data_IF_321306701311
#
_entry.id   IF_321306701311
#
_cell.length_a   1.000
_cell.length_b   1.000
_cell.length_c   1.000
_cell.angle_alpha   90.00
_cell.angle_beta   90.00
_cell.angle_gamma   90.00
#
_symmetry.space_group_name_H-M   'P 1'
#
loop_
_entity.id
_entity.type
_entity.pdbx_description
1 polymer ?
#
# COMPACT_ATOMS: atom_id res chain seq x y z
N UNK A 1 -52.47 9.15 -2.50
CA UNK A 1 -52.02 8.25 -3.36
C UNK A 1 -50.57 8.44 -2.89
N UNK A 2 -49.51 9.77 -3.21
CA UNK A 2 -47.71 9.67 -3.22
C UNK A 2 -47.13 8.87 -2.39
N UNK A 3 -47.83 8.60 -1.06
CA UNK A 3 -47.65 7.86 -0.05
C UNK A 3 -47.05 6.68 -0.42
N UNK A 4 -47.65 6.06 -1.19
CA UNK A 4 -48.20 4.52 -1.47
C UNK A 4 -46.96 4.54 -3.09
N UNK A 5 -46.71 5.01 -3.73
CA UNK A 5 -45.84 5.25 -5.06
C UNK A 5 -44.62 5.30 -4.39
N UNK A 6 -44.33 6.25 -3.26
CA UNK A 6 -43.15 6.91 -3.09
C UNK A 6 -42.77 5.66 -2.32
N UNK A 7 -43.24 4.92 -1.09
CA UNK A 7 -43.06 2.96 -0.48
C UNK A 7 -42.17 2.46 -1.97
N UNK A 8 -43.50 2.15 -2.53
CA UNK A 8 -43.34 1.21 -3.76
C UNK A 8 -41.85 1.22 -4.98
N UNK A 9 -41.90 2.78 -5.10
CA UNK A 9 -40.21 3.10 -5.62
C UNK A 9 -39.28 2.90 -4.72
N UNK A 10 -39.06 3.32 -3.07
CA UNK A 10 -38.15 3.00 -2.07
C UNK A 10 -37.79 1.96 -2.22
N UNK A 11 -38.80 0.57 -1.87
CA UNK A 11 -38.67 -0.65 -1.80
C UNK A 11 -38.36 -1.41 -2.91
N UNK A 12 -38.40 -0.97 -4.61
CA UNK A 12 -38.05 -0.96 -5.51
C UNK A 12 -36.40 -1.02 -5.62
N UNK A 13 -35.57 0.41 -5.06
CA UNK A 13 -34.64 0.54 -5.08
C UNK A 13 -33.67 -0.40 -3.94
N UNK A 14 -34.50 -0.27 -2.91
CA UNK A 14 -33.91 -1.17 -2.00
C UNK A 14 -33.38 -2.67 -2.87
N UNK A 15 -34.53 -3.42 -3.18
CA UNK A 15 -34.40 -4.95 -3.43
C UNK A 15 -33.01 -4.50 -4.58
N UNK A 16 -33.29 -3.71 -5.64
CA UNK A 16 -32.33 -3.84 -6.83
C UNK A 16 -30.67 -3.34 -6.12
N UNK A 17 -30.25 -2.74 -4.94
CA UNK A 17 -29.04 -2.69 -4.10
C UNK A 17 -28.63 -3.85 -3.58
N UNK A 18 -29.79 -4.22 -2.95
CA UNK A 18 -29.40 -5.41 -2.23
C UNK A 18 -28.73 -7.22 -3.26
N UNK A 19 -29.83 -7.16 -4.78
CA UNK A 19 -29.42 -8.02 -5.37
C UNK A 19 -28.12 -7.57 -6.29
N UNK A 20 -27.44 -5.93 -6.42
CA UNK A 20 -26.35 -5.57 -7.26
C UNK A 20 -25.45 -6.02 -6.03
N UNK A 21 -25.63 -6.00 -4.61
CA UNK A 21 -24.46 -6.75 -3.42
C UNK A 21 -24.37 -7.74 -3.56
N UNK A 22 -25.28 -8.71 -3.62
CA UNK A 22 -25.31 -10.23 -3.83
C UNK A 22 -24.41 -10.67 -5.38
N UNK A 23 -24.67 -9.81 -6.14
CA UNK A 23 -23.77 -10.32 -7.72
C UNK A 23 -22.36 -9.72 -7.46
N UNK A 24 -22.06 -9.10 -6.80
CA UNK A 24 -20.76 -8.43 -6.13
C UNK A 24 -19.91 -9.42 -5.78
N UNK A 25 -21.17 -9.82 -4.74
CA UNK A 25 -20.01 -11.11 -3.58
C UNK A 25 -20.37 -12.63 -4.32
N UNK A 26 -21.43 -13.08 -5.48
CA UNK A 26 -20.81 -14.36 -6.19
C UNK A 26 -19.98 -14.10 -6.68
N UNK A 27 -19.59 -12.84 -7.65
CA UNK A 27 -18.53 -12.56 -8.52
C UNK A 27 -16.75 -13.09 -7.96
N UNK A 28 -16.90 -12.72 -6.37
CA UNK A 28 -15.87 -12.66 -5.78
C UNK A 28 -15.64 -13.98 -5.07
N UNK A 29 -16.37 -14.82 -4.94
CA UNK A 29 -16.33 -16.20 -4.92
C UNK A 29 -15.63 -17.17 -6.33
N UNK A 30 -16.19 -16.48 -6.95
CA UNK A 30 -15.75 -16.62 -8.52
C UNK A 30 -14.29 -16.52 -9.20
N UNK A 31 -13.40 -15.84 -8.18
CA UNK A 31 -12.16 -14.63 -8.40
C UNK A 31 -11.86 -13.62 -9.33
N UNK A 32 -13.68 -13.01 -9.67
CA UNK A 32 -13.31 -12.05 -10.99
C UNK A 32 -14.39 -10.82 -9.83
N UNK A 33 -14.42 -10.65 -8.91
CA UNK A 33 -15.03 -9.99 -8.18
C UNK A 33 -14.46 -8.50 -7.49
N UNK A 34 -14.57 -7.29 -7.51
CA UNK A 34 -14.25 -6.46 -7.39
C UNK A 34 -14.45 -5.69 -5.53
N UNK A 35 -13.08 -5.25 -4.83
CA UNK A 35 -14.10 -4.18 -3.43
C UNK A 35 -14.51 -3.22 -4.06
N UNK A 36 -15.13 -2.49 -3.31
CA UNK A 36 -15.77 -1.38 -3.54
C UNK A 36 -15.50 0.18 -2.24
N UNK A 37 -14.79 0.89 -2.79
CA UNK A 37 -14.15 1.69 -1.69
C UNK A 37 -14.77 2.92 -2.24
N UNK A 38 -15.90 3.53 -0.87
CA UNK A 38 -16.86 4.51 -1.07
C UNK A 38 -16.54 5.12 -0.56
N UNK A 39 -16.13 6.64 -0.76
CA UNK A 39 -15.80 8.02 -0.30
C UNK A 39 -16.86 8.86 -0.30
N UNK A 40 -17.46 9.30 1.08
CA UNK A 40 -18.31 9.89 1.46
C UNK A 40 -18.10 11.41 1.73
N UNK A 41 -17.68 12.37 0.89
CA UNK A 41 -17.09 14.02 1.33
C UNK A 41 -18.19 14.85 1.78
N UNK A 42 -17.97 16.07 2.08
CA UNK A 42 -18.66 17.08 1.97
C UNK A 42 -18.57 18.32 3.03
N UNK A 43 -19.37 19.28 2.84
CA UNK A 43 -19.24 19.93 3.83
C UNK A 43 -20.59 19.88 4.95
N UNK A 44 -20.37 19.88 6.47
CA UNK A 44 -20.93 19.82 7.53
C UNK A 44 -22.21 20.34 7.51
N UNK A 45 -23.11 19.34 8.01
CA UNK A 45 -24.33 19.36 7.87
C UNK A 45 -25.04 18.91 6.45
N UNK A 46 -24.17 18.44 5.67
CA UNK A 46 -24.57 17.80 4.71
C UNK A 46 -25.43 16.55 4.32
N UNK A 47 -25.23 15.87 5.50
CA UNK A 47 -26.12 14.59 5.71
C UNK A 47 -25.48 13.20 5.10
N UNK A 48 -24.00 13.28 5.17
CA UNK A 48 -23.19 12.25 4.66
C UNK A 48 -23.05 10.92 5.49
N UNK A 49 -23.53 11.34 6.75
CA UNK A 49 -23.36 10.19 7.68
C UNK A 49 -24.95 9.49 7.72
N UNK A 50 -26.02 10.18 7.20
CA UNK A 50 -27.32 9.71 7.11
C UNK A 50 -27.27 8.81 5.85
N UNK A 51 -26.64 9.83 4.65
CA UNK A 51 -26.44 8.99 3.95
C UNK A 51 -25.99 7.50 3.74
N UNK A 52 -24.75 7.31 4.70
CA UNK A 52 -24.03 5.74 4.95
C UNK A 52 -25.04 5.24 5.80
N UNK A 53 -25.92 5.56 6.61
CA UNK A 53 -26.52 5.02 7.70
C UNK A 53 -27.93 4.53 6.75
N UNK A 54 -28.63 4.95 6.22
CA UNK A 54 -29.59 4.89 5.01
C UNK A 54 -29.20 3.79 4.00
N UNK A 55 -27.77 3.79 3.48
CA UNK A 55 -27.10 2.58 2.83
C UNK A 55 -27.02 1.02 3.67
N UNK A 56 -26.51 1.27 5.04
CA UNK A 56 -26.28 0.34 5.96
C UNK A 56 -27.94 -0.33 5.79
N UNK A 57 -28.88 0.49 6.54
CA UNK A 57 -30.38 -0.17 6.68
C UNK A 57 -31.13 -0.78 5.35
N UNK A 58 -30.55 -0.71 3.86
CA UNK A 58 -31.05 -1.30 2.61
C UNK A 58 -30.35 -2.40 2.02
N UNK A 59 -29.07 -2.15 2.12
CA UNK A 59 -28.42 -4.01 2.09
C UNK A 59 -28.02 -4.38 3.10
N UNK A 60 -27.25 -6.02 3.00
CA UNK A 60 -26.93 -6.53 3.50
C UNK A 60 -25.46 -5.90 4.27
N UNK A 61 -25.63 -6.07 5.77
CA UNK A 61 -24.75 -5.61 6.95
C UNK A 61 -23.36 -6.45 6.61
N UNK A 62 -23.70 -7.35 6.64
CA UNK A 62 -22.00 -8.13 6.63
C UNK A 62 -21.39 -7.97 5.32
N UNK A 63 -21.31 -8.08 4.18
CA UNK A 63 -20.69 -6.97 3.33
C UNK A 63 -20.67 -5.75 2.94
N UNK A 64 -21.18 -4.90 3.93
CA UNK A 64 -20.48 -3.28 3.98
C UNK A 64 -20.15 -2.76 5.51
N UNK A 65 -18.17 -2.39 5.34
CA UNK A 65 -17.74 -1.97 6.43
C UNK A 65 -18.01 -0.28 6.35
N UNK A 66 -18.32 0.09 7.57
CA UNK A 66 -18.16 1.78 7.39
C UNK A 66 -16.95 2.25 8.54
N UNK A 67 -16.09 3.10 7.97
CA UNK A 67 -15.10 3.74 8.65
C UNK A 67 -14.86 5.29 8.56
N UNK A 68 -14.63 5.39 10.09
CA UNK A 68 -14.49 6.95 10.18
C UNK A 68 -12.73 6.74 11.26
N UNK A 69 -11.69 7.24 10.29
CA UNK A 69 -10.48 7.03 11.37
C UNK A 69 -10.26 8.36 11.61
N UNK A 70 -9.61 8.95 13.11
CA UNK A 70 -9.25 9.63 13.25
C UNK A 70 -8.58 10.62 12.54
N UNK A 71 -9.11 11.98 12.17
CA UNK A 71 -7.83 12.47 11.00
C UNK A 71 -6.30 12.51 11.44
N UNK A 72 -5.60 12.32 10.75
CA UNK A 72 -4.65 12.46 10.94
C UNK A 72 -3.86 13.68 10.89
N UNK A 73 -3.76 14.59 12.19
CA UNK A 73 -3.03 15.99 12.09
C UNK A 73 -1.52 16.13 12.10
N UNK A 74 -1.08 15.59 11.14
CA UNK A 74 0.39 16.33 10.64
C UNK A 74 0.87 15.62 8.98
N UNK A 75 0.95 16.53 8.46
CA UNK A 75 1.98 16.44 6.88
C UNK A 75 1.61 16.06 5.96
N UNK A 76 1.53 16.74 4.67
CA UNK A 76 1.64 16.57 3.34
C UNK A 76 2.19 15.46 2.82
N UNK A 77 3.41 15.64 4.03
CA UNK A 77 4.48 14.89 3.14
C UNK A 77 4.50 12.64 4.56
N UNK A 78 3.34 13.29 5.21
CA UNK A 78 2.88 11.42 5.94
C UNK A 78 2.41 10.44 4.91
N UNK A 79 2.60 9.20 5.03
CA UNK A 79 2.13 8.31 4.11
C UNK A 79 0.44 8.20 4.46
N UNK A 80 -0.23 8.92 3.38
CA UNK A 80 -1.51 9.11 3.31
C UNK A 80 -2.46 7.83 3.27
N UNK A 81 -2.43 7.17 2.65
CA UNK A 81 -2.83 5.47 2.37
C UNK A 81 -2.69 4.73 3.49
N UNK A 82 -1.64 5.25 4.72
CA UNK A 82 -1.47 4.26 5.76
C UNK A 82 -2.66 4.16 7.06
N UNK A 83 -3.24 5.27 7.22
CA UNK A 83 -4.29 5.07 8.27
C UNK A 83 -5.62 4.35 7.71
N UNK A 84 -5.53 4.13 6.28
CA UNK A 84 -7.31 3.34 5.68
C UNK A 84 -6.62 2.07 5.31
N UNK A 85 -5.47 1.64 5.85
CA UNK A 85 -5.06 0.17 4.98
C UNK A 85 -6.55 -0.64 5.26
N UNK A 86 -7.32 -0.82 6.54
CA UNK A 86 -8.08 -1.80 7.05
C UNK A 86 -8.91 -1.08 6.68
N UNK A 87 -9.42 -0.14 5.41
CA UNK A 87 -10.54 0.23 5.50
C UNK A 87 -10.35 -0.52 3.55
N UNK A 88 -9.52 -0.70 3.43
CA UNK A 88 -9.70 -0.87 1.66
C UNK A 88 -10.43 -2.17 1.57
N UNK A 89 -11.33 -2.83 0.70
CA UNK A 89 -12.00 -3.59 0.80
C UNK A 89 -11.56 -5.25 0.31
N UNK A 90 -11.68 -5.99 0.93
CA UNK A 90 -11.47 -7.25 0.13
C UNK A 90 -12.66 -7.21 -1.52
N UNK A 91 -12.07 -8.12 -2.12
CA UNK A 91 -13.29 -8.31 -3.09
C UNK A 91 -14.57 -9.05 -2.25
N UNK A 92 -16.04 -8.65 -3.09
CA UNK A 92 -17.33 -8.80 -2.95
C UNK A 92 -17.61 -7.81 -1.64
N UNK A 93 -16.49 -6.82 -0.92
CA UNK A 93 -17.11 -6.16 0.16
C UNK A 93 -16.88 -4.83 -0.37
N UNK A 94 -18.01 -4.15 0.43
CA UNK A 94 -18.04 -2.36 0.02
C UNK A 94 -17.42 -1.83 1.50
N UNK A 95 -16.69 -0.89 1.45
CA UNK A 95 -16.05 0.16 2.52
C UNK A 95 -16.39 1.42 2.61
N UNK A 96 -17.54 1.67 3.00
CA UNK A 96 -17.47 3.51 3.44
C UNK A 96 -16.66 3.86 4.24
N UNK A 97 -15.64 5.10 3.48
CA UNK A 97 -14.82 5.77 4.44
C UNK A 97 -15.08 7.31 4.13
N UNK A 98 -15.59 7.76 5.89
CA UNK A 98 -15.95 8.63 6.35
C UNK A 98 -14.89 9.42 6.76
N UNK A 99 -14.33 9.30 7.18
CA UNK A 99 -12.58 9.93 7.18
C UNK A 99 -12.00 9.28 6.45
N UNK A 100 -11.38 9.79 4.96
CA UNK A 100 -10.44 9.86 4.05
C UNK A 100 -9.24 10.55 3.34
N UNK A 101 -8.23 10.10 2.74
CA UNK A 101 -6.84 10.67 2.46
C UNK A 101 -7.24 12.55 1.71
N UNK A 102 -8.33 12.84 0.82
CA UNK A 102 -8.65 13.65 0.85
C UNK A 102 -8.82 14.66 1.93
N UNK A 103 -9.81 14.64 3.02
CA UNK A 103 -9.76 15.39 4.30
C UNK A 103 -8.59 15.38 5.09
N UNK A 104 -7.54 14.92 4.91
CA UNK A 104 -6.51 15.08 5.70
C UNK A 104 -5.65 16.39 4.70
N UNK A 105 -5.80 16.46 3.97
CA UNK A 105 -5.73 17.83 2.66
C UNK A 105 -5.95 18.71 2.83
N UNK A 106 -7.50 18.60 2.88
CA UNK A 106 -8.51 19.73 3.38
C UNK A 106 -7.92 20.55 4.97
N UNK A 107 -7.71 19.63 5.74
CA UNK A 107 -7.22 20.07 7.10
C UNK A 107 -5.58 20.37 7.03
N UNK A 108 -5.04 20.10 6.43
CA UNK A 108 -3.69 20.16 6.07
C UNK A 108 -3.24 21.92 5.64
N UNK A 109 -4.35 21.71 4.83
CA UNK A 109 -4.36 23.60 4.01
C UNK A 109 -4.98 24.21 4.93
N UNK A 110 -5.92 24.11 5.76
CA UNK A 110 -6.16 24.99 6.47
C UNK A 110 -5.16 25.06 7.78
N UNK A 111 -4.71 24.08 8.79
CA UNK A 111 -3.77 24.22 10.06
C UNK A 111 -2.68 24.61 9.69
N UNK A 112 -1.64 24.00 8.59
CA UNK A 112 -0.74 24.21 8.33
C UNK A 112 -0.41 25.62 7.16
N UNK A 113 0.34 26.81 7.85
CA UNK A 113 0.23 27.80 6.80
C UNK A 113 1.80 27.77 5.87
N UNK A 114 2.39 26.55 6.13
CA UNK A 114 3.45 25.85 5.12
C UNK A 114 2.93 25.19 3.80
N UNK A 115 1.74 25.16 3.64
CA UNK A 115 1.33 24.12 2.77
C UNK A 115 0.78 24.69 1.79
N UNK A 116 1.47 25.00 0.39
CA UNK A 116 1.23 25.92 -0.57
C UNK A 116 0.39 24.90 -1.70
N UNK A 117 -0.19 25.50 -2.31
CA UNK A 117 -0.78 25.12 -3.55
C UNK A 117 -0.46 23.68 -4.43
N UNK A 118 0.95 24.08 -4.81
CA UNK A 118 1.94 23.21 -5.13
C UNK A 118 2.13 21.45 -4.51
N UNK A 119 2.40 22.05 -3.47
CA UNK A 119 2.46 20.82 -2.40
C UNK A 119 1.02 19.88 -2.39
N UNK A 120 -0.01 20.70 -2.37
CA UNK A 120 -1.48 20.20 -2.52
C UNK A 120 -1.42 19.33 -3.75
N UNK A 121 -1.46 20.18 -5.08
CA UNK A 121 -1.45 19.43 -6.73
C UNK A 121 -0.28 18.16 -6.47
N UNK A 122 0.58 18.15 -5.79
CA UNK A 122 1.63 17.24 -5.64
C UNK A 122 0.81 15.86 -4.89
N UNK A 123 0.25 16.39 -3.85
CA UNK A 123 -0.05 15.10 -3.28
C UNK A 123 -1.23 14.44 -3.55
N UNK A 124 -2.51 15.25 -4.42
CA UNK A 124 -3.12 15.20 -5.07
C UNK A 124 -2.93 14.18 -6.21
N UNK A 125 -1.74 14.12 -6.73
CA UNK A 125 -1.24 13.58 -7.58
C UNK A 125 -1.11 11.88 -7.25
N UNK A 126 -0.79 11.94 -6.28
CA UNK A 126 -0.23 10.59 -5.10
C UNK A 126 -1.57 10.06 -4.85
N UNK A 127 -2.68 10.88 -4.30
CA UNK A 127 -3.86 9.97 -4.56
C UNK A 127 -4.44 9.32 -5.93
N UNK A 128 -4.19 10.41 -6.92
CA UNK A 128 -4.75 10.02 -7.96
C UNK A 128 -3.92 8.47 -8.52
N UNK A 129 -2.62 8.50 -8.34
CA UNK A 129 -1.95 7.47 -8.74
C UNK A 129 -2.04 6.20 -7.48
N UNK A 130 -2.46 5.98 -6.58
CA UNK A 130 -3.19 5.13 -5.56
C UNK A 130 -4.30 5.08 -6.01
N UNK A 131 -5.19 5.63 -6.07
CA UNK A 131 -6.72 5.13 -6.34
C UNK A 131 -6.51 4.44 -7.93
N UNK A 132 -5.69 4.79 -8.73
CA UNK A 132 -5.75 3.65 -9.85
C UNK A 132 -5.09 2.51 -9.80
N UNK A 133 -3.93 2.75 -8.71
CA UNK A 133 -3.53 1.42 -8.22
C UNK A 133 -4.57 -0.11 -7.73
N UNK A 134 -5.23 0.31 -6.86
CA UNK A 134 -6.17 0.64 -6.62
C UNK A 134 -7.51 -0.33 -7.60
N UNK A 135 -7.47 0.12 -8.18
CA UNK A 135 -8.92 0.28 -9.66
C UNK A 135 -7.86 -1.42 -10.40
N UNK A 136 -6.63 -0.97 -10.46
CA UNK A 136 -5.57 -1.84 -11.84
C UNK A 136 -5.74 -3.25 -10.78
N UNK A 137 -5.52 -2.98 -9.16
CA UNK A 137 -5.68 -4.52 -8.24
C UNK A 137 -7.12 -4.45 -7.57
N UNK A 138 -8.28 -4.85 -8.57
CA UNK A 138 -9.99 -4.70 -8.68
C UNK A 138 -10.22 -4.06 -7.31
N UNK A 139 -10.15 -2.75 -6.79
CA UNK A 139 -10.83 -1.93 -6.11
C UNK A 139 -11.06 -0.96 -6.57
N UNK A 140 -12.20 -0.67 -6.63
CA UNK A 140 -13.35 0.44 -7.37
C UNK A 140 -13.53 1.51 -6.31
N UNK A 141 -12.57 2.98 -6.71
CA UNK A 141 -13.03 3.61 -5.80
C UNK A 141 -14.34 4.73 -6.37
N UNK A 142 -15.16 5.04 -5.58
CA UNK A 142 -16.56 5.83 -6.16
C UNK A 142 -16.52 7.03 -4.84
N UNK A 143 -16.56 8.14 -5.59
CA UNK A 143 -16.22 9.28 -4.87
C UNK A 143 -17.89 10.27 -4.97
N UNK A 144 -18.06 10.28 -3.58
CA UNK A 144 -19.09 11.28 -3.40
C UNK A 144 -19.09 12.85 -2.82
N UNK A 145 -19.72 13.84 -2.86
CA UNK A 145 -19.07 15.15 -2.68
C UNK A 145 -20.71 15.47 -2.44
N UNK A 146 -21.20 15.66 -0.51
CA UNK A 146 -22.29 16.21 -0.53
C UNK A 146 -22.08 17.66 -0.36
N UNK A 147 -22.60 18.69 -1.12
CA UNK A 147 -22.79 19.78 -1.37
C UNK A 147 -23.54 20.61 -0.22
N UNK A 148 -23.25 21.97 0.48
CA UNK A 148 -23.91 22.68 1.41
C UNK A 148 -23.92 24.03 0.87
N UNK A 149 -24.50 24.81 0.62
CA UNK A 149 -24.20 26.16 0.42
C UNK A 149 -24.25 26.54 1.93
N UNK A 150 -23.35 27.49 2.18
CA UNK A 150 -22.81 28.52 3.63
C UNK A 150 -24.63 28.76 4.26
N UNK A 151 -25.34 29.82 3.44
CA UNK A 151 -26.28 29.88 3.97
C UNK A 151 -27.07 28.91 4.48
N UNK A 152 -27.39 27.75 3.92
CA UNK A 152 -28.21 26.64 4.58
C UNK A 152 -27.23 25.62 5.68
N UNK A 153 -26.24 25.89 5.32
CA UNK A 153 -25.24 25.37 6.49
C UNK A 153 -25.10 26.10 8.19
N UNK A 154 -25.13 27.45 7.62
CA UNK A 154 -25.90 28.42 8.84
C UNK A 154 -27.24 28.23 9.28
N UNK A 155 -27.97 28.34 8.58
CA UNK A 155 -29.65 27.83 8.75
C UNK A 155 -29.72 26.89 9.76
N UNK A 156 -29.07 25.53 9.44
CA UNK A 156 -29.17 24.46 9.97
C UNK A 156 -28.34 24.10 11.37
N UNK A 157 -27.13 24.88 11.25
CA UNK A 157 -26.26 24.80 12.53
C UNK A 157 -27.22 25.91 13.61
N UNK A 158 -27.82 26.59 13.46
CA UNK A 158 -29.09 27.38 14.71
C UNK A 158 -30.20 25.88 15.09
N UNK A 159 -30.39 25.21 13.99
CA UNK A 159 -31.44 24.28 14.47
C UNK A 159 -30.48 23.07 15.14
N UNK A 160 -29.69 22.94 15.27
CA UNK A 160 -28.55 21.86 15.64
C UNK A 160 -28.52 21.87 17.03
N UNK A 161 -28.31 20.78 17.53
CA UNK A 161 -28.03 20.57 19.67
C UNK A 161 -26.44 20.42 19.54
N UNK A 162 -26.39 20.22 21.15
CA UNK A 162 -24.97 20.78 21.59
C UNK A 162 -24.08 20.04 20.62
N UNK A 163 -24.41 18.29 21.14
CA UNK A 163 -23.72 16.82 20.86
C UNK A 163 -23.29 16.88 19.33
N UNK A 164 -24.18 17.59 18.31
CA UNK A 164 -24.32 17.75 16.99
C UNK A 164 -22.76 18.56 16.50
N UNK A 165 -22.82 19.47 17.15
CA UNK A 165 -21.50 20.59 17.34
C UNK A 165 -19.90 20.02 17.56
N UNK A 166 -19.81 19.17 18.87
CA UNK A 166 -19.32 18.79 19.06
C UNK A 166 -18.08 17.53 18.15
N UNK A 167 -19.12 16.22 17.41
CA UNK A 167 -18.87 15.43 16.28
C UNK A 167 -18.39 16.56 15.51
N UNK A 168 -19.03 17.78 15.06
CA UNK A 168 -18.03 17.92 13.84
C UNK A 168 -17.08 18.79 14.37
N UNK A 169 -16.55 18.93 15.20
CA UNK A 169 -15.10 19.34 15.72
C UNK A 169 -13.95 18.30 15.78
N UNK A 170 -14.89 17.01 15.83
CA UNK A 170 -13.41 16.15 16.06
C UNK A 170 -13.11 16.17 14.31
N UNK A 171 -13.78 16.07 13.52
CA UNK A 171 -13.13 16.26 12.00
C UNK A 171 -12.29 16.88 11.46
N UNK A 172 -11.64 18.53 12.65
CA UNK A 172 -10.83 18.93 12.03
C UNK A 172 -11.11 20.03 11.43
N UNK A 173 -12.13 20.11 10.73
CA UNK A 173 -12.79 21.23 9.89
C UNK A 173 -13.81 21.93 10.19
N UNK A 174 -13.83 23.55 10.30
CA UNK A 174 -14.87 24.43 10.60
C UNK A 174 -15.03 25.06 9.25
N UNK A 175 -16.54 24.40 8.92
CA UNK A 175 -17.13 24.61 7.49
C UNK A 175 -18.23 26.15 7.97
N UNK A 176 -18.42 26.35 9.68
CA UNK A 176 -19.43 27.80 9.90
C UNK A 176 -18.53 28.97 9.55
N UNK A 177 -16.87 29.05 9.87
CA UNK A 177 -16.51 30.75 9.31
C UNK A 177 -16.27 30.22 7.85
N UNK A 178 -17.04 31.82 7.34
CA UNK A 178 -17.11 32.18 5.94
C UNK A 178 -15.79 31.84 5.57
N UNK A 179 -14.33 32.18 6.12
CA UNK A 179 -13.22 32.58 5.08
C UNK A 179 -12.49 31.23 5.14
N UNK A 180 -12.86 30.37 6.11
CA UNK A 180 -12.77 29.12 5.93
C UNK A 180 -13.22 27.96 4.98
N UNK A 181 -14.78 28.66 4.98
CA UNK A 181 -15.83 27.68 4.06
C UNK A 181 -15.00 27.82 2.68
N UNK A 182 -14.86 29.43 2.08
CA UNK A 182 -14.39 29.98 0.93
C UNK A 182 -13.22 29.69 0.32
N UNK A 183 -11.87 29.14 1.12
CA UNK A 183 -10.84 28.25 1.03
C UNK A 183 -10.92 27.08 0.74
N UNK A 184 -11.66 26.37 1.55
CA UNK A 184 -12.31 24.73 1.55
C UNK A 184 -12.62 24.57 0.25
N UNK A 185 -13.25 25.70 -0.54
CA UNK A 185 -14.32 25.19 -1.65
C UNK A 185 -13.30 25.59 -2.60
N UNK A 186 -12.11 26.31 -2.69
CA UNK A 186 -11.49 26.82 -3.87
C UNK A 186 -10.40 25.52 -3.87
N UNK A 187 -9.70 25.21 -2.76
CA UNK A 187 -9.49 23.37 -2.39
C UNK A 187 -9.89 23.17 -3.21
N UNK A 188 -11.25 22.23 -2.89
CA UNK A 188 -11.88 21.11 -3.48
C UNK A 188 -11.91 21.05 -4.59
N UNK A 189 -12.11 21.86 -5.62
CA UNK A 189 -12.30 22.21 -7.07
C UNK A 189 -11.05 22.00 -7.94
N UNK A 190 -10.12 21.88 -6.88
CA UNK A 190 -8.84 21.05 -7.46
C UNK A 190 -9.09 19.11 -7.60
N UNK A 191 -10.37 19.00 -6.79
CA UNK A 191 -9.73 17.62 -7.14
C UNK A 191 -10.99 16.55 -6.86
N UNK A 192 -11.96 17.63 -6.76
CA UNK A 192 -13.74 17.19 -7.47
C UNK A 192 -14.29 17.43 -8.81
N UNK A 193 -13.46 17.02 -9.98
CA UNK A 193 -13.03 17.27 -11.21
C UNK A 193 -14.18 15.94 -11.57
N UNK A 194 -14.01 14.88 -11.19
CA UNK A 194 -14.66 13.07 -11.22
C UNK A 194 -15.16 13.13 -9.79
N UNK A 195 -15.77 13.76 -9.23
CA UNK A 195 -16.83 13.19 -7.90
C UNK A 195 -18.20 13.47 -8.62
N UNK A 196 -18.74 12.69 -7.55
CA UNK A 196 -20.36 12.77 -8.03
C UNK A 196 -20.93 13.44 -6.71
N UNK A 197 -21.94 14.66 -7.02
CA UNK A 197 -21.98 16.06 -6.24
C UNK A 197 -23.39 15.76 -6.08
N UNK A 198 -23.27 15.59 -4.67
CA UNK A 198 -24.77 15.30 -4.03
C UNK A 198 -25.30 16.65 -3.54
N UNK A 199 -25.92 17.72 -4.24
CA UNK A 199 -26.83 19.23 -3.85
C UNK A 199 -27.89 19.07 -3.93
N UNK A 200 -28.57 18.06 -3.88
CA UNK A 200 -29.83 18.07 -3.68
C UNK A 200 -30.52 18.90 -2.07
N UNK A 201 -31.90 19.56 -1.86
CA UNK A 201 -31.70 20.52 -0.92
C UNK A 201 -32.27 19.30 0.79
N UNK A 202 -33.13 18.72 0.61
CA UNK A 202 -33.29 18.26 1.64
C UNK A 202 -32.13 16.71 1.69
N UNK A 203 -32.19 16.66 3.69
CA UNK A 203 -31.52 15.46 3.63
C UNK A 203 -31.87 14.08 2.50
N UNK A 204 -33.06 13.89 2.66
CA UNK A 204 -33.76 12.94 2.34
C UNK A 204 -33.57 12.57 1.07
N UNK A 205 -33.59 13.77 0.02
CA UNK A 205 -33.47 13.58 -1.24
C UNK A 205 -32.17 13.51 -1.51
N UNK A 206 -31.17 13.88 -0.86
CA UNK A 206 -29.82 13.61 -0.99
C UNK A 206 -29.42 12.06 -0.95
N UNK A 207 -29.91 11.60 0.25
CA UNK A 207 -29.55 10.31 0.65
C UNK A 207 -30.48 9.08 -1.03
N UNK A 208 -31.61 9.78 -1.15
CA UNK A 208 -32.34 8.97 -2.26
C UNK A 208 -31.61 9.05 -3.64
N UNK A 209 -31.08 9.96 -3.60
CA UNK A 209 -29.94 10.10 -5.19
C UNK A 209 -28.84 9.82 -4.76
N UNK A 210 -28.25 9.45 -3.46
CA UNK A 210 -26.46 8.74 -3.33
C UNK A 210 -27.31 7.53 -3.40
N UNK A 211 -28.43 6.73 -3.14
CA UNK A 211 -28.67 5.74 -3.27
C UNK A 211 -28.88 4.84 -4.67
N UNK A 212 -29.32 5.97 -5.72
CA UNK A 212 -29.46 5.99 -6.92
C UNK A 212 -28.71 5.85 -7.93
N UNK A 213 -27.53 6.31 -7.03
CA UNK A 213 -25.76 6.68 -8.00
C UNK A 213 -25.35 5.54 -7.32
N UNK A 214 -25.29 5.27 -6.19
CA UNK A 214 -24.67 3.84 -6.10
C UNK A 214 -25.05 2.61 -6.63
N UNK A 215 -26.39 2.39 -6.85
CA UNK A 215 -27.11 1.09 -7.80
C UNK A 215 -26.02 1.62 -8.94
N UNK A 216 -26.67 2.76 -9.55
CA UNK A 216 -25.78 2.70 -10.98
C UNK A 216 -24.67 2.29 -11.21
N UNK A 217 -23.67 2.68 -10.42
CA UNK A 217 -21.92 2.14 -9.97
C UNK A 217 -21.92 0.77 -9.69
N UNK A 218 -23.16 0.22 -9.00
CA UNK A 218 -22.82 -1.55 -8.64
C UNK A 218 -23.25 -2.10 -10.11
N UNK A 219 -24.10 -1.46 -10.58
CA UNK A 219 -24.48 -2.24 -12.11
C UNK A 219 -23.78 -2.41 -13.32
N UNK A 220 -22.96 -1.16 -13.23
CA UNK A 220 -21.50 -0.91 -14.18
C UNK A 220 -20.53 -2.01 -13.86
N UNK A 221 -20.62 -2.08 -12.27
CA UNK A 221 -19.21 -3.01 -11.97
C UNK A 221 -19.48 -4.13 -12.27
N UNK A 222 -20.84 -4.42 -11.95
CA UNK A 222 -20.70 -6.08 -12.54
C UNK A 222 -21.21 -6.69 -13.41
N UNK A 223 -21.20 -5.36 -14.63
CA UNK A 223 -21.43 -6.01 -15.77
C UNK A 223 -19.60 -5.90 -16.50
N UNK A 224 -18.93 -5.06 -15.92
CA UNK A 224 -17.62 -4.47 -16.85
C UNK A 224 -16.91 -5.93 -16.67
N UNK A 225 -16.67 -6.19 -18.23
CA UNK A 225 -15.94 -7.37 -18.16
C UNK A 225 -14.01 -6.85 -18.21
N UNK A 226 -13.63 -6.84 -17.06
CA UNK A 226 -12.13 -6.65 -17.65
C UNK A 226 -11.31 -7.52 -17.75
N UNK A 227 -10.86 -7.42 -19.54
CA UNK A 227 -9.84 -8.62 -19.89
C UNK A 227 -8.74 -7.61 -20.10
N UNK A 228 -8.22 -6.93 -19.14
CA UNK A 228 -6.68 -6.83 -19.55
C UNK A 228 -5.66 -7.66 -20.48
N UNK A 229 -5.10 -6.74 -21.55
CA UNK A 229 -3.80 -7.46 -22.62
C UNK A 229 -2.59 -7.18 -21.90
N UNK A 230 -2.03 -7.98 -21.94
CA UNK A 230 -0.69 -7.57 -21.00
C UNK A 230 0.28 -7.23 -22.48
N UNK A 231 0.92 -5.97 -22.30
CA UNK A 231 1.87 -5.27 -23.60
C UNK A 231 2.74 -6.40 -23.84
N UNK A 232 3.36 -6.28 -24.93
CA UNK A 232 4.55 -7.11 -25.02
C UNK A 232 5.86 -7.05 -24.27
N UNK A 233 6.25 -7.48 -23.62
CA UNK A 233 7.57 -7.25 -22.59
C UNK A 233 8.69 -7.69 -23.43
N UNK A 234 9.71 -6.66 -23.59
CA UNK A 234 10.87 -6.48 -23.77
C UNK A 234 11.97 -6.75 -22.62
N UNK A 235 12.45 -8.12 -22.55
CA UNK A 235 13.18 -8.14 -21.15
C UNK A 235 14.87 -7.58 -21.36
N UNK A 236 14.81 -6.99 -20.66
CA UNK A 236 16.37 -6.33 -20.44
C UNK A 236 17.67 -7.84 -20.44
N UNK A 237 18.98 -7.23 -21.02
CA UNK A 237 20.19 -8.16 -20.64
C UNK A 237 20.34 -8.74 -19.30
N UNK A 238 20.49 -9.43 -19.43
CA UNK A 238 21.11 -9.86 -17.82
C UNK A 238 22.65 -9.24 -17.49
N UNK A 239 22.22 -8.46 -16.26
CA UNK A 239 22.79 -7.36 -15.61
C UNK A 239 24.16 -7.92 -15.53
N UNK A 240 25.23 -7.48 -15.86
CA UNK A 240 26.40 -7.81 -15.44
C UNK A 240 26.63 -8.03 -13.31
N UNK A 241 26.02 -7.04 -13.11
CA UNK A 241 26.18 -7.01 -11.45
C UNK A 241 25.79 -8.25 -10.99
N UNK A 242 24.73 -9.11 -11.66
CA UNK A 242 24.05 -9.75 -11.13
C UNK A 242 25.29 -11.67 -11.40
N UNK A 243 25.98 -10.98 -11.38
CA UNK A 243 27.62 -12.25 -11.62
C UNK A 243 28.40 -11.80 -10.51
N UNK A 244 28.36 -10.86 -9.72
CA UNK A 244 29.82 -10.26 -9.03
C UNK A 244 29.86 -11.60 -8.58
N UNK A 245 31.27 -11.92 -7.88
CA UNK A 245 32.10 -12.89 -7.57
C UNK A 245 33.09 -11.44 -6.71
N UNK A 246 33.44 -11.90 -5.21
CA UNK A 246 34.78 -11.64 -5.06
C UNK A 246 35.73 -12.21 -4.88
N UNK A 247 36.76 -11.84 -5.62
CA UNK A 247 38.00 -12.89 -5.84
C UNK A 247 38.81 -12.23 -5.04
N UNK A 248 38.84 -11.24 -3.80
CA UNK A 248 40.29 -10.65 -2.95
C UNK A 248 39.42 -10.74 -1.59
N UNK A 249 40.05 -11.32 -1.00
CA UNK A 249 39.66 -11.78 0.74
C UNK A 249 41.45 -11.58 1.84
N UNK A 250 41.21 -10.26 2.38
CA UNK A 250 41.87 -9.57 3.06
C UNK A 250 42.51 -9.88 4.48
N UNK A 251 40.69 -10.55 4.90
CA UNK A 251 40.82 -10.94 6.30
C UNK A 251 40.80 -12.08 7.08
N UNK A 252 41.77 -12.29 8.38
CA UNK A 252 41.89 -13.70 8.91
C UNK A 252 40.50 -13.28 9.87
N UNK A 253 40.48 -14.82 10.65
CA UNK A 253 39.13 -14.73 11.42
C UNK A 253 38.77 -13.85 12.66
N UNK A 254 40.33 -13.08 12.98
CA UNK A 254 40.18 -12.29 14.27
C UNK A 254 40.01 -10.97 13.73
N UNK A 255 40.49 -10.33 12.39
CA UNK A 255 40.35 -9.27 11.57
C UNK A 255 38.96 -9.10 11.22
N UNK A 256 38.33 -10.32 10.96
CA UNK A 256 37.04 -10.17 10.41
C UNK A 256 35.65 -9.62 11.53
N UNK A 257 36.26 -10.77 12.76
CA UNK A 257 35.48 -10.76 14.01
C UNK A 257 35.43 -8.96 14.60
N UNK A 258 36.40 -8.74 14.68
CA UNK A 258 36.50 -7.07 15.15
C UNK A 258 36.17 -6.13 13.83
N UNK A 259 36.37 -6.20 12.76
CA UNK A 259 35.82 -5.36 11.79
C UNK A 259 34.35 -5.79 11.76
N UNK A 260 33.87 -6.64 12.19
CA UNK A 260 32.51 -6.93 11.70
C UNK A 260 31.56 -6.00 13.06
N UNK A 261 32.41 -6.78 14.06
CA UNK A 261 31.60 -5.85 15.50
C UNK A 261 31.41 -4.35 15.50
N UNK A 262 32.50 -3.73 15.25
CA UNK A 262 32.49 -2.45 15.43
C UNK A 262 31.62 -1.52 14.08
N UNK A 263 31.68 -2.31 12.85
CA UNK A 263 30.60 -2.08 11.64
C UNK A 263 29.56 -2.30 12.28
N UNK A 264 28.81 -3.48 13.18
CA UNK A 264 27.57 -3.41 13.05
C UNK A 264 27.19 -2.81 14.49
N UNK A 265 27.92 -2.52 15.49
CA UNK A 265 27.71 -1.39 16.66
C UNK A 265 27.60 -0.02 16.07
N UNK A 266 28.39 -0.05 14.49
CA UNK A 266 27.81 1.45 14.12
C UNK A 266 26.43 1.57 13.33
N UNK A 267 26.10 0.41 12.56
CA UNK A 267 24.72 0.76 12.28
C UNK A 267 23.70 0.57 13.23
N UNK A 268 24.11 0.12 14.30
CA UNK A 268 22.74 0.05 15.36
C UNK A 268 23.17 1.41 16.27
N UNK A 269 23.97 2.70 16.09
CA UNK A 269 23.96 3.74 16.40
C UNK A 269 23.76 4.61 15.48
N UNK A 270 23.75 4.11 14.17
CA UNK A 270 23.41 5.52 13.33
C UNK A 270 21.01 5.03 13.41
N UNK A 271 21.50 3.75 13.62
CA UNK A 271 19.91 3.67 13.26
C UNK A 271 19.27 4.22 14.36
N UNK A 272 19.68 4.38 15.71
CA UNK A 272 19.02 5.20 17.26
C UNK A 272 18.91 6.02 16.86
N UNK A 273 19.89 7.26 16.21
CA UNK A 273 20.06 8.95 16.35
C UNK A 273 19.06 9.46 14.61
N UNK A 274 19.15 8.30 14.01
CA UNK A 274 18.59 9.40 12.41
C UNK A 274 16.83 9.50 13.14
N UNK A 275 16.23 10.06 12.44
CA UNK A 275 15.07 10.61 12.76
C UNK A 275 14.15 9.76 11.76
N UNK A 276 14.47 9.20 10.62
CA UNK A 276 13.81 8.77 9.82
C UNK A 276 13.87 7.29 9.99
N UNK A 277 12.48 6.56 9.67
CA UNK A 277 12.73 5.34 9.72
C UNK A 277 13.76 4.46 8.40
N UNK A 278 14.23 2.95 9.10
CA UNK A 278 15.08 2.47 8.06
C UNK A 278 14.38 1.21 7.82
N UNK A 279 14.28 0.73 6.39
CA UNK A 279 13.56 -0.34 5.70
C UNK A 279 14.55 -1.16 4.95
N UNK A 280 14.74 -2.46 5.33
CA UNK A 280 15.88 -3.21 4.21
C UNK A 280 15.38 -4.49 4.09
N UNK A 281 15.44 -4.26 2.66
CA UNK A 281 14.73 -5.42 1.61
C UNK A 281 15.64 -6.19 1.03
N UNK A 282 15.70 -7.90 1.46
CA UNK A 282 16.44 -8.60 1.17
C UNK A 282 15.88 -9.83 0.23
N UNK A 283 16.36 -9.59 -0.97
CA UNK A 283 16.17 -10.87 -2.38
C UNK A 283 17.23 -11.33 -2.70
N UNK A 284 17.36 -12.08 -3.51
CA UNK A 284 18.45 -13.31 -4.35
C UNK A 284 18.15 -14.57 -3.77
N UNK A 285 18.93 -15.62 -4.91
CA UNK A 285 18.44 -17.18 -4.68
C UNK A 285 18.55 -17.30 -3.99
N UNK A 286 17.85 -18.81 -4.21
CA UNK A 286 17.70 -19.95 -2.81
C UNK A 286 19.40 -20.37 -2.55
N UNK A 287 19.51 -20.18 -0.88
CA UNK A 287 20.72 -20.28 -0.32
C UNK A 287 21.46 -19.49 -0.11
N UNK A 288 21.38 -18.33 -1.01
CA UNK A 288 22.37 -17.02 -1.02
C UNK A 288 22.44 -16.35 0.41
N UNK A 289 21.99 -16.73 1.74
CA UNK A 289 21.75 -16.70 2.80
C UNK A 289 21.36 -15.50 3.20
N UNK A 290 20.58 -15.03 2.81
CA UNK A 290 19.17 -13.93 2.99
C UNK A 290 19.11 -13.93 4.88
N UNK A 291 18.66 -14.82 5.40
CA UNK A 291 18.53 -15.06 6.71
C UNK A 291 19.86 -14.94 7.78
N UNK A 292 20.73 -15.71 7.52
CA UNK A 292 22.15 -15.32 8.07
C UNK A 292 22.66 -13.90 8.24
N UNK A 293 22.75 -13.28 6.91
CA UNK A 293 22.38 -12.09 6.67
C UNK A 293 21.67 -11.16 7.99
N UNK A 294 21.08 -11.10 7.65
CA UNK A 294 19.35 -10.39 8.67
C UNK A 294 19.73 -10.97 10.32
N UNK A 295 19.92 -12.00 10.78
CA UNK A 295 20.55 -12.29 11.75
C UNK A 295 21.61 -11.86 12.78
N UNK A 296 22.46 -11.44 11.70
CA UNK A 296 23.53 -10.99 11.80
C UNK A 296 23.74 -9.06 12.27
N UNK A 297 22.90 -9.09 11.12
CA UNK A 297 22.50 -7.69 11.64
C UNK A 297 22.01 -6.84 12.84
N UNK A 298 21.31 -7.87 13.44
CA UNK A 298 20.22 -7.15 14.30
C UNK A 298 20.95 -7.70 15.71
N UNK A 299 22.00 -8.54 15.61
CA UNK A 299 22.93 -9.18 16.50
C UNK A 299 22.89 -8.41 17.83
N UNK A 300 23.26 -6.97 17.55
CA UNK A 300 23.27 -6.01 18.59
C UNK A 300 22.82 -5.21 18.95
N UNK A 301 21.23 -5.77 18.50
CA UNK A 301 20.44 -4.35 18.67
C UNK A 301 19.37 -4.95 19.68
N UNK A 302 18.49 -4.43 20.29
CA UNK A 302 17.49 -4.49 20.95
C UNK A 302 16.07 -4.66 20.17
N UNK A 303 16.02 -5.70 20.52
CA UNK A 303 14.25 -6.72 19.77
C UNK A 303 13.29 -5.55 19.76
N UNK A 304 13.38 -4.47 20.76
CA UNK A 304 11.97 -3.44 20.96
C UNK A 304 12.64 -2.38 19.57
N UNK A 305 13.67 -2.16 19.09
CA UNK A 305 14.55 -1.30 17.75
C UNK A 305 13.57 -1.98 16.40
N UNK A 306 13.51 -3.01 16.43
CA UNK A 306 13.36 -3.85 14.86
C UNK A 306 12.42 -4.78 15.05
N UNK A 307 11.51 -5.29 13.28
CA UNK A 307 11.54 -6.22 13.20
C UNK A 307 11.21 -6.89 11.86
N UNK A 308 11.12 -7.97 12.00
CA UNK A 308 11.66 -8.90 11.09
C UNK A 308 10.13 -9.77 10.27
N UNK A 309 10.24 -9.12 8.94
CA UNK A 309 9.14 -9.52 8.06
C UNK A 309 9.94 -10.47 7.20
N UNK A 310 9.00 -11.89 7.61
CA UNK A 310 9.37 -13.23 6.73
C UNK A 310 8.59 -13.06 5.16
N UNK A 311 8.42 -12.96 4.69
CA UNK A 311 7.34 -12.73 3.11
C UNK A 311 7.23 -14.16 2.78
N UNK A 312 6.06 -14.80 3.17
CA UNK A 312 5.31 -16.52 2.27
C UNK A 312 4.59 -16.40 1.26
N UNK A 313 4.19 -17.45 1.02
CA UNK A 313 2.82 -17.03 0.27
C UNK A 313 1.78 -16.73 1.26
N UNK A 314 1.12 -15.87 0.21
CA UNK A 314 -0.01 -15.28 0.91
C UNK A 314 -1.34 -15.75 1.20
N UNK A 315 -2.17 -15.62 2.23
CA UNK A 315 -3.29 -16.27 2.72
C UNK A 315 -4.50 -15.56 2.02
N UNK A 316 -5.66 -16.41 2.75
CA UNK A 316 -6.39 -16.03 1.41
C UNK A 316 -7.25 -14.46 1.55
N UNK A 317 -6.85 -14.00 3.21
CA UNK A 317 -7.30 -12.69 3.16
C UNK A 317 -6.34 -12.01 2.43
N UNK A 318 -4.77 -11.86 2.15
CA UNK A 318 -4.30 -11.06 1.50
C UNK A 318 -4.27 -11.32 -0.05
N UNK A 319 -5.23 -12.58 -0.66
CA UNK A 319 -5.08 -12.93 -1.75
C UNK A 319 -6.84 -12.09 -2.21
N UNK A 320 -7.29 -11.87 -1.45
CA UNK A 320 -8.51 -11.06 -1.30
C UNK A 320 -8.79 -9.58 -1.50
N UNK A 321 -7.01 -9.03 -1.35
CA UNK A 321 -6.65 -7.30 -1.69
C UNK A 321 -5.89 -7.18 -2.48
N UNK A 322 -5.60 -6.22 -2.93
CA UNK A 322 -4.66 -5.48 -3.91
C UNK A 322 -3.37 -5.72 -3.32
N UNK A 323 -2.41 -6.36 -4.45
CA UNK A 323 -1.42 -7.37 -3.93
C UNK A 323 -0.39 -6.46 -3.32
N UNK A 324 -0.20 -4.88 -2.85
CA UNK A 324 0.24 -4.12 -1.96
C UNK A 324 0.25 -3.89 -0.65
N UNK A 325 -1.15 -4.33 -0.22
CA UNK A 325 -2.02 -4.07 1.12
C UNK A 325 -1.05 -5.35 1.80
N UNK A 326 -1.05 -6.50 1.38
CA UNK A 326 -0.35 -6.93 2.57
C UNK A 326 1.48 -6.36 3.26
N UNK A 327 1.61 -5.67 2.93
CA UNK A 327 3.10 -4.55 3.03
C UNK A 327 2.84 -3.58 3.35
N UNK A 328 1.98 -2.54 3.01
CA UNK A 328 1.41 -1.47 3.41
C UNK A 328 1.16 -1.10 5.34
N UNK A 329 1.02 -2.14 5.74
CA UNK A 329 0.77 -2.28 7.41
C UNK A 329 1.98 -2.05 7.92
N UNK A 330 3.25 -3.07 6.93
CA UNK A 330 4.47 -3.81 7.90
C UNK A 330 5.67 -2.69 7.85
N UNK A 331 5.34 -2.03 7.13
CA UNK A 331 6.52 -0.51 6.86
C UNK A 331 6.65 0.10 8.02
N UNK A 332 5.69 0.30 9.07
CA UNK A 332 5.98 1.36 9.99
C UNK A 332 5.63 1.57 11.39
N UNK A 333 6.15 0.03 11.94
CA UNK A 333 5.88 -0.22 13.64
C UNK A 333 6.96 -0.20 13.69
N UNK A 334 8.48 -0.04 13.61
CA UNK A 334 9.57 0.22 14.53
C UNK A 334 10.48 1.00 13.66
N UNK A 335 11.69 1.35 13.96
CA UNK A 335 12.99 2.40 13.76
C UNK A 335 13.50 1.56 12.56
N UNK A 336 13.90 -0.23 12.76
CA UNK A 336 14.50 -1.02 11.69
C UNK A 336 13.24 -2.03 11.30
N UNK A 337 12.81 -1.79 10.01
CA UNK A 337 12.15 -2.86 9.71
C UNK A 337 13.12 -3.53 7.96
N UNK A 338 13.08 -4.85 8.51
CA UNK A 338 13.42 -6.01 7.90
C UNK A 338 12.74 -6.89 7.11
N UNK A 339 12.88 -6.87 5.51
CA UNK A 339 12.09 -7.53 4.55
C UNK A 339 13.05 -9.17 4.20
N UNK A 340 12.55 -10.23 4.96
CA UNK A 340 13.24 -11.10 4.37
C UNK A 340 12.20 -11.59 3.22
N UNK A 341 12.61 -11.84 2.42
CA UNK A 341 11.64 -11.35 0.72
C UNK A 341 10.61 -10.19 1.14
N UNK A 342 10.04 -9.83 -0.12
CA UNK A 342 9.21 -9.18 -0.21
C UNK A 342 8.31 -8.68 -0.94
N UNK A 343 7.55 -7.01 -1.76
CA UNK A 343 7.04 -6.75 -2.55
C UNK A 343 7.43 -7.36 -4.03
N UNK A 344 8.71 -7.39 -3.81
CA UNK A 344 9.35 -8.15 -4.93
C UNK A 344 8.97 -9.25 -5.74
N UNK A 345 8.69 -10.14 -5.07
CA UNK A 345 7.92 -11.45 -5.45
C UNK A 345 7.31 -11.59 -6.22
N UNK A 346 6.37 -10.28 -6.49
CA UNK A 346 5.29 -9.93 -8.05
C UNK A 346 6.17 -10.50 -9.14
N UNK A 347 7.21 -9.65 -9.11
CA UNK A 347 8.04 -9.33 -10.71
C UNK A 347 9.08 -10.41 -10.19
N UNK A 348 9.46 -11.17 -9.59
CA UNK A 348 10.16 -12.37 -9.17
C UNK A 348 9.69 -13.43 -9.32
N UNK A 349 9.22 -14.22 -7.88
CA UNK A 349 8.84 -16.00 -7.98
C UNK A 349 7.48 -15.84 -8.88
N UNK A 350 6.50 -15.37 -8.38
CA UNK A 350 5.37 -15.06 -9.06
C UNK A 350 5.51 -14.90 -10.93
N UNK A 351 6.43 -14.09 -11.06
CA UNK A 351 6.78 -14.20 -12.70
C UNK A 351 7.41 -14.79 -13.11
N UNK A 352 8.08 -15.69 -12.75
CA UNK A 352 8.66 -17.16 -13.02
C UNK A 352 7.99 -18.22 -13.06
N UNK A 353 7.06 -18.65 -11.98
CA UNK A 353 6.24 -19.50 -11.56
C UNK A 353 4.82 -19.28 -12.35
N UNK A 354 4.44 -18.20 -12.95
CA UNK A 354 3.20 -18.17 -13.39
C UNK A 354 1.96 -17.77 -12.41
N UNK A 355 2.47 -17.40 -10.92
CA UNK A 355 1.37 -16.66 -10.12
C UNK A 355 0.76 -15.82 -10.14
N UNK A 356 1.48 -14.70 -11.12
CA UNK A 356 0.78 -13.61 -11.40
C UNK A 356 0.72 -13.34 -12.93
N UNK A 357 -0.62 -12.71 -13.30
CA UNK A 357 -1.00 -12.66 -14.96
C UNK A 357 0.49 -11.37 -15.25
N UNK A 358 0.64 -12.05 -16.76
CA UNK A 358 1.49 -11.10 -17.44
C UNK A 358 1.13 -9.40 -17.19
N UNK A 359 -0.27 -9.14 -17.36
CA UNK A 359 -0.36 -7.29 -16.91
C UNK A 359 -0.17 -7.29 -15.42
N UNK A 360 -0.60 -8.35 -14.59
CA UNK A 360 0.13 -7.76 -12.81
C UNK A 360 1.63 -7.46 -12.55
N UNK A 361 2.40 -8.31 -13.56
CA UNK A 361 3.74 -8.19 -12.88
C UNK A 361 4.41 -7.45 -13.81
N UNK A 362 3.86 -6.96 -14.82
CA UNK A 362 4.21 -5.68 -15.65
C UNK A 362 4.22 -4.53 -15.35
N UNK A 363 3.03 -4.32 -14.66
CA UNK A 363 2.76 -2.99 -14.06
C UNK A 363 3.28 -2.51 -12.75
N UNK A 364 3.44 -3.91 -12.20
CA UNK A 364 4.46 -4.06 -10.48
C UNK A 364 5.33 -2.86 -10.42
N UNK A 365 6.22 -3.30 -11.11
CA UNK A 365 7.62 -2.32 -11.52
C UNK A 365 7.04 -0.65 -11.01
N UNK A 366 6.25 -0.55 -11.53
CA UNK A 366 5.73 1.27 -11.78
C UNK A 366 4.75 1.06 -10.09
N UNK A 367 3.85 0.74 -10.05
CA UNK A 367 3.56 0.65 -8.38
C UNK A 367 4.74 0.73 -7.45
N UNK A 368 5.49 -0.98 -7.44
CA UNK A 368 6.31 -0.65 -6.41
C UNK A 368 7.24 0.71 -6.38
N UNK A 369 7.73 1.43 -7.79
CA UNK A 369 8.57 2.91 -7.36
C UNK A 369 7.68 3.41 -6.67
N UNK A 370 6.17 3.75 -6.91
CA UNK A 370 5.34 4.40 -6.40
C UNK A 370 4.91 4.47 -4.83
N UNK A 371 5.30 3.53 -4.73
CA UNK A 371 5.37 2.92 -3.47
C UNK A 371 6.42 3.10 -2.24
N UNK A 372 7.36 2.90 -3.43
CA UNK A 372 8.28 3.21 -2.63
C UNK A 372 9.08 4.51 -2.02
N UNK A 373 9.15 5.41 -3.15
CA UNK A 373 8.73 7.12 -3.36
C UNK A 373 8.01 7.21 -2.21
N UNK A 374 6.83 6.86 -2.40
CA UNK A 374 5.61 7.37 -0.97
C UNK A 374 6.18 7.06 0.54
N UNK A 375 7.55 5.68 0.45
CA UNK A 375 8.13 5.50 1.99
C UNK A 375 9.04 6.96 2.30
N UNK A 376 10.17 6.87 1.52
CA UNK A 376 10.98 7.96 1.18
C UNK A 376 10.31 9.50 1.51
N UNK A 377 9.67 9.89 0.45
CA UNK A 377 8.38 10.79 0.94
C UNK A 377 8.47 11.55 2.40
N UNK A 378 7.69 10.10 3.02
CA UNK A 378 7.61 9.80 4.21
C UNK A 378 8.88 9.59 5.45
N UNK A 379 9.48 10.79 5.01
CA UNK A 379 11.19 10.33 5.83
C UNK A 379 11.16 8.52 6.34
N UNK A 380 11.34 8.08 5.12
CA UNK A 380 11.96 6.59 5.74
C UNK A 380 13.31 6.45 4.54
N UNK A 381 13.96 5.82 5.30
CA UNK A 381 15.37 5.46 4.54
C UNK A 381 14.90 3.77 3.33
N UNK A 382 14.81 3.71 2.01
CA UNK A 382 14.42 2.27 1.45
C UNK A 382 16.09 1.63 0.98
N UNK A 383 16.75 0.45 1.47
CA UNK A 383 18.08 0.08 1.14
C UNK A 383 17.38 -1.77 0.74
N UNK A 384 18.22 -1.90 -0.40
CA UNK A 384 17.72 -3.14 -1.56
C UNK A 384 18.89 -3.99 -1.27
N UNK A 385 18.38 -4.90 -1.06
CA UNK A 385 19.81 -5.87 -1.55
C UNK A 385 19.52 -7.74 -2.48
N UNK A 386 20.18 -7.27 -3.57
CA UNK A 386 20.13 -8.71 -4.10
C UNK A 386 21.43 -9.53 -3.43
N UNK A 387 21.14 -10.75 -3.26
CA UNK A 387 21.79 -11.38 -2.99
C UNK A 387 22.59 -12.51 -4.11
N UNK A 388 23.71 -12.04 -4.97
CA UNK A 388 23.90 -12.98 -5.77
C UNK A 388 25.05 -14.08 -5.38
N UNK A 389 24.72 -15.19 -6.02
CA UNK A 389 25.69 -16.38 -5.45
C UNK A 389 26.03 -16.83 -6.67
N UNK A 390 27.03 -17.79 -6.80
CA UNK A 390 27.36 -18.19 -7.97
C UNK A 390 26.46 -19.68 -7.97
N UNK A 391 25.88 -20.54 -9.39
CA UNK A 391 25.61 -21.66 -9.42
C UNK A 391 26.44 -22.95 -8.50
N UNK A 392 27.60 -22.81 -8.18
CA UNK A 392 28.47 -23.77 -8.36
C UNK A 392 28.50 -23.87 -6.39
N UNK A 393 28.42 -22.65 -5.93
CA UNK A 393 28.41 -21.97 -4.31
C UNK A 393 26.73 -22.87 -4.19
N UNK A 394 25.73 -22.08 -4.57
CA UNK A 394 24.19 -22.90 -4.24
C UNK A 394 24.08 -24.23 -4.41
N UNK A 395 24.68 -25.17 -5.43
CA UNK A 395 24.84 -26.79 -5.29
C UNK A 395 25.58 -27.34 -3.77
N UNK A 396 26.49 -26.66 -4.07
CA UNK A 396 27.36 -26.91 -2.67
C UNK A 396 27.18 -26.48 -1.22
N UNK A 397 25.73 -25.51 -0.98
CA UNK A 397 24.91 -25.03 0.08
C UNK A 397 23.65 -26.00 0.21
N UNK A 398 23.19 -26.52 -1.08
CA UNK A 398 22.52 -27.63 -1.40
C UNK A 398 22.64 -28.84 -0.69
N UNK A 399 24.01 -29.46 -1.34
CA UNK A 399 24.59 -30.76 -1.04
C UNK A 399 24.78 -30.34 0.74
N UNK A 400 24.91 -29.59 1.29
CA UNK A 400 25.67 -29.32 2.28
C UNK A 400 24.45 -28.97 3.79
N UNK A 401 22.95 -29.03 3.25
CA UNK A 401 21.99 -28.66 3.91
C UNK A 401 21.38 -29.78 4.09
N UNK A 402 21.86 -30.95 2.77
CA UNK A 402 20.58 -32.08 2.72
C UNK A 402 21.73 -33.11 3.80
N UNK A 403 22.83 -33.21 4.06
CA UNK A 403 23.82 -33.91 4.93
C UNK A 403 23.75 -33.38 6.73
N UNK A 404 23.39 -31.92 6.47
CA UNK A 404 23.47 -31.53 7.86
C UNK A 404 21.95 -31.48 8.45
N UNK A 405 22.21 -32.35 9.49
CA UNK A 405 20.58 -32.69 10.44
C UNK A 405 19.91 -31.54 10.64
N UNK A 406 20.86 -30.52 11.12
CA UNK A 406 19.87 -29.71 11.85
C UNK A 406 19.40 -28.54 10.51
N UNK A 407 19.79 -28.77 9.45
CA UNK A 407 19.88 -27.60 8.09
C UNK A 407 18.72 -28.40 7.17
N UNK A 408 18.68 -29.68 7.89
CA UNK A 408 18.14 -30.67 6.23
C UNK A 408 16.33 -30.08 5.97
N UNK A 409 15.70 -28.98 7.17
CA UNK A 409 14.39 -28.36 7.26
C UNK A 409 14.07 -27.26 5.74
N UNK A 410 15.96 -26.95 5.58
CA UNK A 410 15.51 -25.76 4.56
C UNK A 410 16.08 -26.20 3.52
N UNK A 411 15.92 -27.23 3.04
CA UNK A 411 15.94 -27.55 1.44
C UNK A 411 14.63 -28.76 1.22
N UNK A 412 13.80 -28.42 0.12
CA UNK A 412 12.66 -28.76 -0.08
C UNK A 412 12.75 -29.27 -2.27
N UNK A 413 11.83 -30.12 -2.42
CA UNK A 413 11.88 -30.24 -3.89
C UNK A 413 11.86 -28.76 -4.52
N UNK A 414 10.92 -27.94 -4.17
CA UNK A 414 11.00 -26.66 -4.70
C UNK A 414 12.14 -26.14 -4.99
N UNK A 415 12.98 -25.99 -3.69
CA UNK A 415 14.61 -25.38 -4.05
C UNK A 415 15.38 -25.73 -5.48
N UNK A 416 15.06 -27.01 -5.31
CA UNK A 416 15.72 -28.24 -6.79
C UNK A 416 15.24 -27.91 -8.16
N UNK A 417 13.48 -27.16 -8.04
CA UNK A 417 12.96 -27.06 -9.37
C UNK A 417 12.81 -24.89 -9.42
N UNK A 418 13.36 -24.29 -8.66
CA UNK A 418 13.69 -23.18 -8.45
C UNK A 418 15.07 -23.08 -9.12
N UNK A 419 16.26 -24.26 -8.84
CA UNK A 419 16.98 -24.09 -9.46
C UNK A 419 17.44 -24.13 -10.71
N UNK A 420 16.37 -25.09 -11.25
CA UNK A 420 16.27 -25.39 -13.35
C UNK A 420 15.74 -24.39 -13.79
N UNK A 421 15.31 -23.34 -12.83
CA UNK A 421 14.56 -22.13 -13.65
C UNK A 421 15.71 -21.18 -13.52
N UNK A 422 17.02 -21.32 -13.13
CA UNK A 422 17.97 -20.09 -13.19
C UNK A 422 17.69 -19.07 -14.01
N UNK A 423 17.76 -19.42 -15.44
CA UNK A 423 17.84 -18.39 -16.42
C UNK A 423 16.53 -17.25 -16.43
N UNK A 424 15.57 -18.27 -16.16
CA UNK A 424 14.55 -17.18 -15.84
C UNK A 424 14.10 -15.88 -14.68
N UNK A 425 15.04 -16.23 -13.60
CA UNK A 425 15.10 -15.84 -12.44
C UNK A 425 16.31 -14.68 -12.77
N UNK A 426 17.55 -14.81 -13.19
CA UNK A 426 18.24 -13.44 -14.03
C UNK A 426 17.75 -12.98 -15.14
N UNK A 427 17.00 -13.56 -15.81
CA UNK A 427 15.92 -12.43 -16.62
C UNK A 427 15.12 -11.45 -15.13
N UNK A 428 14.40 -12.29 -14.57
CA UNK A 428 13.56 -11.38 -13.94
C UNK A 428 14.01 -10.62 -13.05
N UNK A 429 15.01 -11.03 -12.03
CA UNK A 429 16.05 -10.07 -11.23
C UNK A 429 16.83 -8.97 -12.32
N UNK A 430 17.18 -9.01 -13.65
CA UNK A 430 17.44 -7.52 -14.51
C UNK A 430 16.50 -7.09 -14.21
N UNK A 431 15.53 -7.43 -14.89
CA UNK A 431 13.81 -6.33 -15.27
C UNK A 431 13.79 -5.94 -14.24
N UNK A 432 14.27 -6.46 -12.82
CA UNK A 432 13.61 -5.97 -11.94
C UNK A 432 14.65 -4.97 -11.26
N UNK A 433 16.18 -4.82 -11.33
CA UNK A 433 17.06 -4.14 -11.30
C UNK A 433 17.28 -2.74 -12.34
N UNK A 434 16.29 -3.27 -13.50
CA UNK A 434 16.37 -2.35 -14.50
C UNK A 434 15.49 -1.28 -14.09
N UNK A 435 14.59 -1.83 -13.61
CA UNK A 435 13.09 -1.01 -13.71
C UNK A 435 12.80 -0.31 -12.05
N UNK A 436 13.29 -1.15 -11.24
CA UNK A 436 13.07 -0.17 -10.20
C UNK A 436 14.44 -0.10 -9.19
N UNK A 437 15.78 0.58 -9.90
CA UNK A 437 17.17 1.01 -9.59
C UNK A 437 16.90 2.50 -9.24
N UNK A 438 16.26 2.50 -8.35
CA UNK A 438 15.87 4.11 -8.06
C UNK A 438 17.01 4.93 -8.04
N UNK A 439 17.17 6.56 -7.93
CA UNK A 439 18.05 7.35 -6.82
C UNK A 439 17.71 7.45 -5.27
N UNK A 440 16.52 7.30 -5.12
CA UNK A 440 16.02 7.41 -3.52
C UNK A 440 15.40 6.23 -3.08
N UNK A 441 15.71 4.96 -3.98
CA UNK A 441 15.69 3.66 -3.28
C UNK A 441 16.76 2.32 -4.18
N UNK A 442 17.96 2.42 -3.98
CA UNK A 442 19.00 1.50 -4.78
C UNK A 442 18.71 0.18 -4.33
N UNK A 443 19.64 -0.28 -5.38
CA UNK A 443 19.56 -2.04 -5.20
C UNK A 443 21.13 -1.92 -5.00
N UNK A 444 21.57 -2.99 -3.85
CA UNK A 444 22.97 -3.22 -3.77
C UNK A 444 22.89 -4.61 -4.47
N UNK A 445 23.93 -5.20 -5.34
CA UNK A 445 23.79 -6.24 -5.74
C UNK A 445 25.43 -6.77 -4.64
N UNK A 446 24.95 -7.92 -3.87
CA UNK A 446 25.97 -8.44 -2.93
C UNK A 446 26.42 -9.96 -3.18
N UNK A 447 27.67 -9.93 -3.97
CA UNK A 447 27.97 -11.17 -3.75
C UNK A 447 28.07 -12.05 -2.61
N UNK A 448 27.75 -13.40 -2.45
CA UNK A 448 27.20 -13.67 -1.59
C UNK A 448 28.17 -15.33 -1.01
N UNK A 449 29.00 -15.44 -2.42
CA UNK A 449 29.44 -16.58 -2.46
C UNK A 449 30.43 -17.19 -0.96
N UNK A 450 31.10 -16.19 0.04
CA UNK A 450 31.89 -16.14 0.42
C UNK A 450 31.13 -15.32 1.73
N UNK A 451 30.21 -16.13 2.89
CA UNK A 451 29.80 -15.37 3.87
C UNK A 451 29.78 -14.03 4.54
N UNK A 452 31.22 -13.87 5.05
CA UNK A 452 31.53 -13.17 6.19
C UNK A 452 32.11 -12.06 5.45
N UNK A 453 32.63 -11.89 4.25
CA UNK A 453 32.80 -10.76 3.34
C UNK A 453 31.10 -9.97 2.72
N UNK A 454 30.38 -10.82 2.45
CA UNK A 454 28.52 -10.70 1.95
C UNK A 454 28.13 -9.40 3.33
N UNK A 455 28.63 -10.25 4.43
CA UNK A 455 28.23 -9.24 5.87
C UNK A 455 28.60 -7.91 5.74
N UNK A 456 30.13 -8.25 5.98
CA UNK A 456 30.23 -6.86 5.90
C UNK A 456 30.06 -5.77 5.06
N UNK A 457 30.34 -6.00 3.74
CA UNK A 457 29.46 -5.67 2.92
C UNK A 457 28.19 -5.00 2.59
N UNK A 458 27.28 -5.82 3.28
CA UNK A 458 25.76 -5.43 3.95
C UNK A 458 25.81 -4.70 4.91
N UNK A 459 27.13 -4.17 5.83
CA UNK A 459 26.56 -3.60 6.74
C UNK A 459 27.44 -2.09 6.17
N UNK A 460 28.50 -2.50 5.55
CA UNK A 460 29.03 -1.04 5.05
C UNK A 460 28.04 -0.19 4.23
N UNK A 461 27.23 -0.73 3.26
CA UNK A 461 25.86 -0.10 2.74
C UNK A 461 24.88 0.43 3.18
N UNK A 462 24.69 -0.13 4.33
CA UNK A 462 23.88 0.43 4.94
C UNK A 462 24.16 1.52 5.70
N UNK A 463 25.37 1.52 6.60
CA UNK A 463 26.77 2.61 6.75
C UNK A 463 26.54 3.67 5.46
N UNK A 464 26.91 3.44 4.55
CA UNK A 464 26.42 5.03 4.03
C UNK A 464 25.87 4.79 3.14
N UNK A 465 24.33 3.80 3.41
CA UNK A 465 22.86 4.94 2.36
C UNK A 465 22.23 5.72 3.70
N UNK A 466 22.59 5.30 5.44
CA UNK A 466 22.19 6.05 6.51
C UNK A 466 22.55 7.45 6.17
N UNK A 467 24.12 7.54 5.99
CA UNK A 467 25.18 8.49 6.13
C UNK A 467 24.87 9.64 5.05
N UNK A 468 24.32 8.67 3.60
CA UNK A 468 24.19 9.70 2.72
C UNK A 468 22.81 10.60 1.90
N UNK A 469 21.90 9.19 2.64
CA UNK A 469 20.47 10.10 1.84
C UNK A 469 20.10 11.12 2.90
#
# INVERSE_FOLDING_TARGET
MDNKKNSDHENSLALQLIEAQALLQKHAEARQGKGICVILAGTSFSGISFAAQKLRQTINPKGLMIHANPVQPSQVNALFWQPYVAAIPQQGQISILLSHWYQDILVAAINDTQVTTSKIKQHLANIDAFEQDLKQNDVEVIKFWFDLPYDKLKQLDTEANTGWREIQQQYGLNWLKKPEYDQLQQIRQLFTQDWIIIDEGKEKKRSKSFLTQMLHHLHQINQAQHNPSASHWESQPIAPQLHVHYTDFTYNEDEYDVLFERLNRHVVDLVRKDARKIILVFEGMDASGKGGIIERIVQYSDPIEYEIQSIAAPDATALAHPYLWRFWSKVNHKKLTIFDRSWYGRVLVERVEGFASPVAWQRAYAEINRFENNLVDANHIVIKFWLSISQHEQRKRFEARAFTPEKQFKITEEDWRNRAKWADYLVAASDMLAYTNTLTAPWHVIATDHKKEARIQVLKQIIQQIESS
#
